data_IF_571577547403
#
_entry.id   IF_571577547403
#
_cell.length_a   1.000
_cell.length_b   1.000
_cell.length_c   1.000
_cell.angle_alpha   90.00
_cell.angle_beta   90.00
_cell.angle_gamma   90.00
#
_symmetry.space_group_name_H-M   'P 1'
#
loop_
_entity.id
_entity.type
_entity.pdbx_description
1 polymer ?
#
# COMPACT_ATOMS: atom_id res chain seq x y z
N UNK A 1 -17.39 -13.67 17.42
CA UNK A 1 -16.34 -13.10 17.34
C UNK A 1 -15.24 -14.16 17.49
N UNK A 2 -14.05 -14.09 17.36
CA UNK A 2 -13.12 -14.98 17.38
C UNK A 2 -11.99 -14.18 18.56
N UNK A 3 -11.50 -15.16 19.51
CA UNK A 3 -9.77 -14.63 20.32
C UNK A 3 -8.76 -14.00 19.11
N UNK A 4 -8.65 -14.72 18.03
CA UNK A 4 -7.70 -13.76 16.95
C UNK A 4 -8.31 -12.74 16.21
N UNK A 5 -9.50 -12.38 16.30
CA UNK A 5 -9.83 -11.34 15.64
C UNK A 5 -9.28 -9.72 15.72
N UNK A 6 -8.58 -9.24 15.29
CA UNK A 6 -7.81 -8.00 15.65
C UNK A 6 -8.21 -6.81 14.89
N UNK A 7 -7.60 -5.37 15.21
CA UNK A 7 -8.34 -4.08 15.11
C UNK A 7 -6.99 -3.03 14.93
N UNK A 8 -7.10 -2.84 13.70
CA UNK A 8 -6.15 -1.26 12.75
C UNK A 8 -5.92 -0.34 14.02
N UNK A 9 -4.86 0.12 14.29
CA UNK A 9 -4.64 1.39 14.95
C UNK A 9 -3.82 2.44 14.70
N UNK A 10 -2.95 1.97 13.93
CA UNK A 10 -2.42 2.77 12.80
C UNK A 10 -1.12 2.17 11.67
N UNK A 11 -1.55 2.92 10.68
CA UNK A 11 -1.19 2.98 9.14
C UNK A 11 0.44 4.44 9.01
N UNK A 12 1.43 3.34 8.77
CA UNK A 12 2.39 4.69 8.40
C UNK A 12 2.76 4.27 6.76
N UNK A 13 3.51 5.73 5.60
CA UNK A 13 3.27 5.08 4.55
C UNK A 13 4.14 5.74 3.99
N UNK A 14 5.57 5.12 3.37
CA UNK A 14 6.28 5.37 2.91
C UNK A 14 6.52 5.64 1.39
N UNK A 15 7.01 6.01 0.80
CA UNK A 15 7.24 6.13 -0.83
C UNK A 15 8.66 6.12 -1.08
N UNK A 16 9.60 4.87 -1.40
CA UNK A 16 10.38 4.96 -1.37
C UNK A 16 10.98 4.29 -2.99
N UNK A 17 12.52 5.51 -3.90
CA UNK A 17 12.62 5.61 -4.75
C UNK A 17 13.38 4.60 -4.92
N UNK A 18 13.15 3.56 -5.85
CA UNK A 18 13.28 2.27 -6.50
C UNK A 18 14.55 2.20 -7.89
N UNK A 19 15.15 2.05 -8.22
CA UNK A 19 16.35 2.64 -9.31
C UNK A 19 16.25 0.67 -10.03
N UNK A 20 15.93 0.68 -11.36
CA UNK A 20 15.88 -0.78 -11.68
C UNK A 20 17.61 -1.17 -11.88
N UNK A 21 18.33 -2.19 -11.99
CA UNK A 21 19.14 -2.82 -12.12
C UNK A 21 19.68 -2.95 -13.77
N UNK A 22 18.51 -3.00 -14.58
CA UNK A 22 18.42 -3.18 -16.01
C UNK A 22 16.62 -2.59 -16.29
N UNK A 23 16.86 -1.96 -17.54
CA UNK A 23 15.37 -1.35 -18.13
C UNK A 23 14.67 -2.26 -18.31
N UNK A 24 12.95 -2.40 -17.44
CA UNK A 24 12.72 -3.19 -17.65
C UNK A 24 11.29 -3.17 -18.44
N UNK A 25 10.62 -3.74 -19.31
CA UNK A 25 9.55 -3.16 -20.66
C UNK A 25 8.51 -3.95 -20.62
N UNK A 26 7.57 -3.05 -20.16
CA UNK A 26 5.93 -3.26 -20.12
C UNK A 26 5.01 -2.52 -21.22
N UNK A 27 4.64 -3.51 -22.69
CA UNK A 27 4.19 -3.19 -23.58
C UNK A 27 4.95 -2.10 -24.39
N UNK A 28 4.60 -0.78 -24.70
CA UNK A 28 5.08 0.15 -25.42
C UNK A 28 6.22 0.68 -24.07
N UNK A 29 6.13 1.13 -23.17
CA UNK A 29 6.76 1.56 -22.06
C UNK A 29 8.07 1.07 -21.54
N UNK A 30 8.96 1.49 -21.52
CA UNK A 30 10.22 1.09 -20.37
C UNK A 30 10.32 1.85 -19.18
N UNK A 31 10.76 1.16 -18.13
CA UNK A 31 10.62 1.33 -16.75
C UNK A 31 12.23 1.17 -16.24
N UNK A 32 12.78 2.63 -15.73
CA UNK A 32 14.12 2.47 -15.38
C UNK A 32 14.21 2.21 -13.83
N UNK A 33 12.82 3.02 -13.00
CA UNK A 33 12.60 3.25 -11.91
C UNK A 33 11.11 3.15 -11.43
N UNK A 34 11.11 2.60 -10.18
CA UNK A 34 9.70 2.37 -10.14
C UNK A 34 9.73 3.24 -8.29
N UNK A 35 8.66 3.47 -7.82
CA UNK A 35 8.33 3.72 -6.42
C UNK A 35 8.10 2.43 -5.77
N UNK A 36 8.58 2.41 -4.49
CA UNK A 36 7.79 1.29 -4.14
C UNK A 36 6.61 2.02 -2.55
N UNK A 37 5.66 1.53 -2.55
CA UNK A 37 4.78 1.98 -1.30
C UNK A 37 5.13 0.48 -0.22
N UNK A 38 5.63 1.38 1.13
CA UNK A 38 5.93 0.24 1.86
C UNK A 38 4.95 0.91 3.00
N UNK A 39 4.12 0.05 3.55
CA UNK A 39 3.11 0.63 4.83
C UNK A 39 3.83 -0.46 6.09
N UNK A 40 3.72 0.03 6.91
CA UNK A 40 3.96 -0.55 8.34
C UNK A 40 2.21 -0.19 9.22
N UNK A 41 1.59 -1.38 9.64
CA UNK A 41 0.07 -1.32 9.93
C UNK A 41 0.27 -2.01 11.40
N UNK A 42 -0.05 -1.46 13.02
CA UNK A 42 -0.29 -1.64 13.83
C UNK A 42 -1.41 -2.24 14.18
N UNK A 43 -1.60 -3.49 14.59
CA UNK A 43 -3.13 -4.03 14.92
C UNK A 43 -3.10 -4.17 16.77
N UNK A 44 -4.35 -4.36 17.31
CA UNK A 44 -4.48 -4.15 18.47
C UNK A 44 -5.43 -5.74 18.45
N UNK A 45 -4.68 -6.47 19.48
CA UNK A 45 -5.97 -7.84 19.65
C UNK A 45 -7.00 -7.97 20.54
N UNK A 46 -7.63 -8.90 20.79
CA UNK A 46 -8.61 -8.66 21.76
C UNK A 46 -8.59 -8.55 23.16
N UNK A 47 -6.89 -8.79 23.16
CA UNK A 47 -6.23 -8.87 24.84
C UNK A 47 -5.36 -7.38 25.05
N UNK A 48 -5.46 -6.82 24.13
CA UNK A 48 -4.82 -5.19 24.12
C UNK A 48 -3.68 -5.56 23.81
N UNK A 49 -2.95 -6.37 22.99
CA UNK A 49 -1.67 -6.44 22.70
C UNK A 49 -1.51 -6.14 21.22
N UNK A 50 -0.39 -5.49 21.36
CA UNK A 50 -0.40 -4.41 19.85
C UNK A 50 0.87 -5.47 18.85
N UNK A 51 0.91 -5.37 17.84
CA UNK A 51 1.92 -6.12 17.09
C UNK A 51 1.82 -5.02 15.74
N UNK A 52 3.04 -4.80 15.14
CA UNK A 52 3.21 -4.03 13.85
C UNK A 52 3.77 -4.76 12.57
N UNK A 53 2.97 -4.94 11.57
CA UNK A 53 3.29 -5.92 9.84
C UNK A 53 3.94 -4.73 9.15
N UNK A 54 4.68 -5.39 8.60
CA UNK A 54 5.41 -4.96 7.32
C UNK A 54 4.81 -5.39 5.87
N UNK A 55 4.47 -4.30 5.30
CA UNK A 55 4.08 -5.12 3.63
C UNK A 55 4.86 -3.95 2.88
N UNK A 56 5.15 -4.31 1.55
CA UNK A 56 5.05 -3.44 0.05
C UNK A 56 5.03 -3.92 -1.06
N UNK A 57 4.32 -2.92 -2.32
CA UNK A 57 4.27 -3.25 -3.23
C UNK A 57 4.96 -2.14 -4.13
N UNK A 58 5.15 -2.93 -5.20
CA UNK A 58 5.48 -1.64 -6.42
C UNK A 58 4.96 -0.42 -6.68
N UNK A 59 4.76 0.65 -7.44
CA UNK A 59 3.57 1.24 -8.18
C UNK A 59 4.07 0.92 -9.41
N UNK A 60 3.65 -0.23 -9.63
CA UNK A 60 3.38 0.15 -11.47
C UNK A 60 2.79 0.38 -12.43
N UNK A 61 2.75 1.87 -12.17
CA UNK A 61 1.85 2.71 -12.88
C UNK A 61 1.23 2.72 -14.39
N UNK A 62 2.30 1.54 -15.05
CA UNK A 62 2.37 1.46 -16.16
C UNK A 62 1.17 0.37 -16.79
N UNK A 63 1.03 -0.04 -15.54
CA UNK A 63 0.22 -1.40 -15.36
C UNK A 63 -0.89 -1.54 -15.07
N UNK A 64 -0.94 -0.87 -13.80
CA UNK A 64 -2.01 -0.94 -12.39
C UNK A 64 -2.87 0.00 -12.74
N UNK A 65 -2.59 1.36 -13.08
CA UNK A 65 -3.46 2.59 -13.86
C UNK A 65 -3.41 2.88 -15.26
N UNK A 66 -3.91 1.97 -16.04
CA UNK A 66 -4.12 2.19 -17.99
C UNK A 66 -4.66 2.95 -17.91
N UNK A 67 -4.25 4.30 -18.57
CA UNK A 67 -4.85 5.79 -19.39
C UNK A 67 -3.71 6.95 -20.21
N UNK A 68 -4.33 7.21 -20.98
CA UNK A 68 -3.80 8.52 -22.02
C UNK A 68 -3.22 9.44 -21.40
N UNK A 69 -3.26 9.69 -19.89
CA UNK A 69 -2.90 10.45 -19.16
C UNK A 69 -0.94 10.31 -19.01
N UNK A 70 -0.30 11.38 -18.57
CA UNK A 70 0.99 11.28 -18.70
C UNK A 70 1.49 10.43 -17.24
N UNK A 71 2.60 9.92 -17.60
CA UNK A 71 2.85 9.09 -16.67
C UNK A 71 2.88 9.57 -14.89
N UNK A 72 2.92 10.57 -14.78
CA UNK A 72 3.58 11.73 -13.87
C UNK A 72 2.60 11.59 -13.47
N UNK A 73 1.34 12.35 -13.76
CA UNK A 73 0.03 12.51 -13.78
C UNK A 73 -0.80 11.01 -13.07
N UNK A 74 -0.67 9.75 -13.46
CA UNK A 74 -0.90 8.58 -13.24
C UNK A 74 -0.38 8.24 -11.83
N UNK A 75 0.76 8.31 -11.76
CA UNK A 75 2.08 7.97 -10.53
C UNK A 75 1.35 9.46 -9.58
N UNK A 76 0.99 10.50 -9.42
CA UNK A 76 0.51 11.13 -8.87
C UNK A 76 -1.09 10.67 -7.87
N UNK A 77 -1.97 10.48 -8.97
CA UNK A 77 -3.02 10.01 -8.78
C UNK A 77 -2.83 8.46 -7.73
N UNK A 78 -1.96 7.45 -8.21
CA UNK A 78 -2.14 6.34 -7.37
C UNK A 78 -1.14 6.47 -6.13
N UNK A 79 -0.27 7.67 -6.09
CA UNK A 79 0.48 7.84 -4.75
C UNK A 79 -0.70 8.45 -3.82
N UNK A 80 -1.95 9.27 -4.79
CA UNK A 80 -2.59 10.05 -3.61
C UNK A 80 -3.71 8.77 -3.16
N UNK A 81 -3.76 7.99 -3.56
CA UNK A 81 -4.84 6.92 -3.20
C UNK A 81 -4.22 6.16 -2.42
N UNK A 82 -2.62 5.93 -2.77
CA UNK A 82 -2.44 4.71 -1.29
C UNK A 82 -2.46 5.99 -0.11
N UNK A 83 -2.36 6.87 0.07
CA UNK A 83 -2.16 8.08 1.15
C UNK A 83 -4.04 8.15 1.54
N UNK A 84 -4.47 7.96 1.07
CA UNK A 84 -6.30 8.20 1.64
C UNK A 84 -6.44 6.71 1.45
N UNK A 85 -5.66 5.68 1.49
CA UNK A 85 -6.28 4.48 1.76
C UNK A 85 -5.41 4.17 2.88
N UNK A 86 -4.01 4.44 3.36
CA UNK A 86 -3.47 4.33 4.74
C UNK A 86 -4.13 5.38 5.82
N UNK A 87 -4.57 6.23 5.37
CA UNK A 87 -5.67 7.47 6.64
C UNK A 87 -6.77 6.65 6.87
N UNK A 88 -7.33 5.98 5.76
CA UNK A 88 -8.57 5.52 5.81
C UNK A 88 -8.84 4.11 6.87
N UNK A 89 -7.13 2.76 6.94
CA UNK A 89 -7.19 1.88 7.38
C UNK A 89 -7.06 2.21 9.18
N UNK A 90 -6.33 3.44 9.05
CA UNK A 90 -5.70 3.83 10.49
C UNK A 90 -7.28 4.76 11.27
N UNK A 91 -8.15 4.91 10.56
CA UNK A 91 -9.72 4.97 11.17
C UNK A 91 -10.22 4.03 11.18
N UNK A 92 -9.70 2.92 10.25
CA UNK A 92 -11.39 2.00 10.38
C UNK A 92 -11.66 1.32 11.60
N UNK A 93 -12.60 1.32 12.18
CA UNK A 93 -13.32 0.85 13.23
C UNK A 93 -14.19 -0.35 13.23
N UNK A 94 -13.03 -1.47 13.01
CA UNK A 94 -13.52 -2.89 12.90
C UNK A 94 -12.92 -3.97 13.58
N UNK A 95 -13.58 -4.74 14.28
CA UNK A 95 -12.77 -6.30 14.39
C UNK A 95 -12.99 -6.89 13.78
N UNK A 96 -12.15 -7.66 12.64
CA UNK A 96 -11.97 -8.55 12.42
C UNK A 96 -11.06 -10.03 12.24
N UNK A 97 -10.75 -11.08 11.42
CA UNK A 97 -9.67 -11.68 10.75
C UNK A 97 -8.70 -10.80 9.69
N UNK A 98 -7.74 -10.89 9.94
CA UNK A 98 -7.29 -9.92 9.29
C UNK A 98 -7.37 -9.94 7.52
N UNK A 99 -7.48 -11.58 6.99
CA UNK A 99 -8.17 -11.32 5.35
C UNK A 99 -9.21 -10.69 5.24
N UNK A 100 -10.41 -10.79 6.24
CA UNK A 100 -11.58 -10.25 6.19
C UNK A 100 -11.56 -8.54 6.22
N UNK A 101 -10.35 -7.79 6.81
CA UNK A 101 -10.19 -6.53 7.13
C UNK A 101 -9.43 -5.49 6.00
N UNK A 102 -8.63 -6.84 5.23
CA UNK A 102 -7.64 -6.59 3.92
C UNK A 102 -6.09 -6.22 4.37
#
# INVERSE_FOLDING_TARGET
MRSTDVKVRAAQLWFLPVQTRVPLKFGPETLTSVICARVALTVEDRRGRLATGWGETPLSVQWVWPSERSYNERAHALGALCGRLARRWASFDAWGHALELG
#
